data_IF_323462757692
#
_entry.id   IF_323462757692
#
_cell.length_a   1.000
_cell.length_b   1.000
_cell.length_c   1.000
_cell.angle_alpha   90.00
_cell.angle_beta   90.00
_cell.angle_gamma   90.00
#
_symmetry.space_group_name_H-M   'P 1'
#
loop_
_entity.id
_entity.type
_entity.pdbx_description
1 polymer ?
#
# COMPACT_ATOMS: atom_id res chain seq x y z
N UNK A 1 -32.94 -7.38 -1.86
CA UNK A 1 -31.71 -8.66 -0.85
C UNK A 1 -31.00 -9.40 -1.56
N UNK A 2 -30.11 -9.45 -1.80
CA UNK A 2 -29.21 -10.41 -2.59
C UNK A 2 -28.66 -12.06 -2.00
N UNK A 3 -29.17 -13.11 -2.44
CA UNK A 3 -28.97 -13.99 -1.74
C UNK A 3 -27.83 -14.34 -1.00
N UNK A 4 -26.63 -13.65 -0.71
CA UNK A 4 -24.93 -13.76 -0.58
C UNK A 4 -24.96 -12.71 0.87
N UNK A 5 -26.23 -11.95 1.37
CA UNK A 5 -25.87 -11.12 2.45
C UNK A 5 -26.73 -11.80 3.38
N UNK A 6 -27.72 -12.91 2.83
CA UNK A 6 -28.56 -13.87 4.11
C UNK A 6 -27.08 -14.46 5.40
N UNK A 7 -26.32 -14.98 4.66
CA UNK A 7 -25.50 -15.84 5.91
C UNK A 7 -24.19 -14.57 5.91
N UNK A 8 -24.03 -13.54 6.04
CA UNK A 8 -23.09 -12.55 7.02
C UNK A 8 -23.89 -12.53 8.34
N UNK A 9 -23.38 -12.44 9.64
CA UNK A 9 -23.76 -12.07 10.94
C UNK A 9 -23.82 -10.65 11.02
N UNK A 10 -24.51 -10.13 11.37
CA UNK A 10 -25.24 -8.86 11.75
C UNK A 10 -23.64 -7.94 12.29
N UNK A 11 -23.77 -8.47 13.44
CA UNK A 11 -21.84 -8.20 14.09
C UNK A 11 -21.36 -7.46 13.34
N UNK A 12 -20.98 -8.32 12.03
CA UNK A 12 -19.74 -7.64 11.63
C UNK A 12 -19.75 -6.18 10.78
N UNK A 13 -21.14 -6.02 10.21
CA UNK A 13 -21.52 -4.81 9.90
C UNK A 13 -21.32 -3.88 10.78
N UNK A 14 -22.11 -3.92 12.04
CA UNK A 14 -21.21 -3.31 13.10
C UNK A 14 -20.54 -2.61 13.60
N UNK A 15 -19.78 -4.04 13.90
CA UNK A 15 -17.98 -3.70 14.42
C UNK A 15 -17.26 -2.53 13.12
N UNK A 16 -18.04 -2.74 11.69
CA UNK A 16 -16.82 -1.83 10.82
C UNK A 16 -17.66 -0.40 10.52
N UNK A 17 -18.70 -0.56 11.33
CA UNK A 17 -19.27 0.94 11.55
C UNK A 17 -19.22 1.70 12.63
N UNK A 18 -18.43 1.21 13.77
CA UNK A 18 -18.58 1.48 15.15
C UNK A 18 -17.18 2.47 14.82
N UNK A 19 -17.07 3.65 14.19
CA UNK A 19 -15.76 4.69 14.41
C UNK A 19 -15.90 5.05 15.75
N UNK A 20 -14.54 4.68 16.45
CA UNK A 20 -14.09 5.09 17.40
C UNK A 20 -13.98 4.10 18.58
N UNK A 21 -14.80 3.09 18.31
CA UNK A 21 -14.29 1.99 19.35
C UNK A 21 -13.71 0.73 18.85
N UNK A 22 -13.51 0.89 17.33
CA UNK A 22 -12.67 -0.15 16.91
C UNK A 22 -11.63 0.47 15.97
N UNK A 23 -10.20 -0.26 16.28
CA UNK A 23 -9.18 0.03 15.07
C UNK A 23 -9.30 -1.20 14.21
N UNK A 24 -8.91 -0.58 12.87
CA UNK A 24 -8.99 -1.35 11.73
C UNK A 24 -7.27 -1.92 11.44
N UNK A 25 -6.83 -2.78 11.95
CA UNK A 25 -5.51 -3.33 11.49
C UNK A 25 -5.46 -4.05 10.61
N UNK A 26 -4.32 -3.64 8.93
CA UNK A 26 -3.73 -4.40 8.17
C UNK A 26 -2.33 -5.04 8.05
N UNK A 27 -2.69 -6.68 8.48
CA UNK A 27 -1.77 -7.53 8.86
C UNK A 27 -1.41 -8.25 7.55
N UNK A 28 0.28 -8.16 7.32
CA UNK A 28 0.49 -9.47 6.16
C UNK A 28 1.43 -9.91 6.72
N UNK A 29 2.68 -10.95 6.20
CA UNK A 29 3.38 -11.85 6.73
C UNK A 29 4.50 -10.78 6.00
N UNK A 30 4.39 -9.92 5.18
CA UNK A 30 5.44 -9.25 4.63
C UNK A 30 5.45 -8.54 3.30
N UNK A 31 6.11 -7.85 3.10
CA UNK A 31 6.09 -7.20 1.38
C UNK A 31 5.99 -8.12 0.26
N UNK A 32 7.01 -9.19 0.26
CA UNK A 32 7.71 -10.25 -0.47
C UNK A 32 6.49 -11.15 -0.44
N UNK A 33 7.02 -11.77 0.83
CA UNK A 33 6.25 -13.17 1.08
C UNK A 33 4.64 -12.85 1.22
N UNK A 34 3.75 -13.68 0.80
CA UNK A 34 2.33 -13.35 0.85
C UNK A 34 1.74 -14.71 1.14
N UNK A 35 2.35 -16.10 1.50
CA UNK A 35 2.36 -17.02 2.10
C UNK A 35 1.75 -16.75 3.90
N UNK A 36 0.47 -17.20 4.84
CA UNK A 36 0.91 -17.28 6.09
C UNK A 36 0.46 -18.34 6.28
N UNK A 37 1.45 -18.84 7.20
CA UNK A 37 1.54 -19.69 7.95
C UNK A 37 -0.38 -19.99 9.00
N UNK A 38 -0.44 -21.26 8.95
CA UNK A 38 -1.60 -21.91 10.14
C UNK A 38 -1.83 -21.00 11.32
N UNK A 39 -0.58 -20.80 11.48
CA UNK A 39 -0.24 -20.44 13.42
C UNK A 39 -0.64 -19.14 13.08
N UNK A 40 0.30 -17.90 12.31
CA UNK A 40 -0.43 -17.12 12.15
C UNK A 40 -2.01 -16.41 11.95
N UNK A 41 -2.64 -17.10 10.96
CA UNK A 41 -3.93 -17.13 11.02
C UNK A 41 -4.90 -17.48 12.04
N UNK A 42 -4.37 -18.91 12.64
CA UNK A 42 -4.87 -18.56 14.46
C UNK A 42 -4.69 -16.81 15.51
N UNK A 43 -3.47 -16.83 15.36
CA UNK A 43 -2.90 -15.15 15.80
C UNK A 43 -3.98 -14.47 15.57
N UNK A 44 -4.02 -14.12 14.43
CA UNK A 44 -5.43 -13.35 13.92
C UNK A 44 -6.69 -13.60 14.10
N UNK A 45 -6.85 -14.74 14.31
CA UNK A 45 -8.43 -14.92 14.82
C UNK A 45 -8.81 -14.93 16.33
N UNK A 46 -7.62 -15.53 16.71
CA UNK A 46 -7.25 -15.03 18.72
C UNK A 46 -7.81 -13.30 18.59
N UNK A 47 -6.92 -13.09 18.02
CA UNK A 47 -6.90 -11.50 18.32
C UNK A 47 -8.31 -10.85 18.00
N UNK A 48 -8.41 -11.35 16.69
CA UNK A 48 -10.10 -10.81 16.13
C UNK A 48 -10.89 -11.07 17.06
N UNK A 49 -11.01 -12.06 17.84
CA UNK A 49 -12.14 -12.42 19.00
C UNK A 49 -13.60 -12.67 18.32
N UNK A 50 -14.31 -12.70 19.48
CA UNK A 50 -15.22 -12.82 19.19
C UNK A 50 -16.46 -11.05 18.76
N UNK A 51 -15.66 -10.22 19.28
CA UNK A 51 -16.22 -8.46 18.93
C UNK A 51 -15.47 -7.88 17.33
N UNK A 52 -14.58 -8.71 17.16
CA UNK A 52 -13.82 -8.73 15.95
C UNK A 52 -14.44 -8.74 14.92
N UNK A 53 -13.76 -8.27 13.32
CA UNK A 53 -14.08 -8.91 12.40
C UNK A 53 -12.57 -8.97 11.59
N UNK A 54 -12.64 -9.51 10.92
CA UNK A 54 -11.84 -10.39 9.71
C UNK A 54 -12.15 -9.80 8.65
N UNK A 55 -11.63 -9.70 7.21
CA UNK A 55 -11.64 -9.16 5.81
C UNK A 55 -10.45 -9.42 5.02
N UNK A 56 -10.56 -10.62 4.36
CA UNK A 56 -9.41 -10.26 3.08
C UNK A 56 -9.44 -9.01 2.09
N UNK A 57 -8.47 -8.32 1.95
CA UNK A 57 -8.13 -6.99 0.96
C UNK A 57 -7.53 -7.60 -0.30
N UNK A 58 -8.12 -6.70 -1.39
CA UNK A 58 -7.08 -6.69 -2.45
C UNK A 58 -5.27 -6.42 -2.14
N UNK A 59 -5.07 -6.17 -1.47
CA UNK A 59 -3.28 -5.90 -1.20
C UNK A 59 -2.74 -7.01 -0.60
N UNK A 60 -3.19 -8.37 -0.23
CA UNK A 60 -2.69 -9.69 0.26
C UNK A 60 -2.26 -9.30 1.66
N UNK A 61 -3.37 -8.60 2.20
CA UNK A 61 -3.27 -8.24 3.92
C UNK A 61 -4.77 -8.53 4.54
N UNK A 62 -4.85 -8.82 5.68
CA UNK A 62 -6.12 -9.18 6.34
C UNK A 62 -6.10 -7.85 7.06
N UNK A 63 -7.47 -7.10 6.87
CA UNK A 63 -7.95 -6.49 7.68
C UNK A 63 -8.57 -6.98 9.18
N UNK A 64 -8.24 -6.62 9.92
CA UNK A 64 -8.52 -6.71 11.41
C UNK A 64 -9.09 -5.67 12.33
N UNK A 65 -10.27 -5.75 12.68
CA UNK A 65 -11.30 -4.70 13.64
C UNK A 65 -11.16 -5.57 14.56
N UNK A 66 -10.82 -4.81 15.79
CA UNK A 66 -10.39 -4.81 17.13
C UNK A 66 -10.91 -3.90 17.93
N UNK A 67 -11.63 -4.03 19.10
CA UNK A 67 -11.82 -2.86 20.21
C UNK A 67 -10.45 -1.67 20.33
N UNK A 68 -10.64 -0.47 20.13
CA UNK A 68 -9.66 0.26 20.28
C UNK A 68 -8.80 -0.02 21.12
N UNK A 69 -9.42 -0.63 22.64
CA UNK A 69 -8.52 -0.58 23.98
C UNK A 69 -7.60 -1.76 23.57
N UNK A 70 -7.53 -2.51 23.05
CA UNK A 70 -6.67 -4.00 22.93
C UNK A 70 -5.74 -3.85 21.76
N UNK A 71 -5.86 -2.38 20.90
CA UNK A 71 -5.12 -2.27 19.99
C UNK A 71 -3.37 -2.37 19.47
N UNK A 72 -2.97 -2.03 21.24
CA UNK A 72 -1.53 -1.96 21.12
C UNK A 72 -1.37 -2.97 21.65
N UNK A 73 -1.53 -3.96 22.40
CA UNK A 73 -2.04 -5.30 22.81
C UNK A 73 -1.57 -6.22 21.51
N UNK A 74 -2.59 -5.80 20.85
CA UNK A 74 -2.28 -7.00 20.00
C UNK A 74 -1.62 -6.48 18.28
N UNK A 75 -1.47 -5.36 18.34
CA UNK A 75 -0.03 -5.19 17.45
C UNK A 75 1.14 -5.94 17.58
N UNK A 76 1.79 -5.87 19.22
CA UNK A 76 2.49 -6.18 19.75
C UNK A 76 2.44 -7.92 19.63
N UNK A 77 1.54 -8.35 19.69
CA UNK A 77 1.23 -9.95 19.81
C UNK A 77 1.18 -10.38 18.16
N UNK A 78 0.66 -9.87 17.20
CA UNK A 78 1.04 -10.27 15.52
C UNK A 78 2.15 -9.45 15.79
N UNK A 79 2.78 -8.90 15.69
CA UNK A 79 4.53 -8.49 15.28
C UNK A 79 4.87 -9.80 16.59
N UNK A 80 4.82 -10.14 17.18
CA UNK A 80 5.66 -11.84 17.74
C UNK A 80 5.23 -12.61 17.66
N UNK A 81 4.07 -12.93 16.61
CA UNK A 81 3.84 -13.85 15.15
C UNK A 81 4.46 -14.22 14.10
N UNK A 82 5.39 -12.83 14.05
CA UNK A 82 6.07 -12.79 12.67
C UNK A 82 5.32 -12.04 11.87
N UNK A 83 4.42 -11.30 11.98
CA UNK A 83 3.27 -10.55 10.97
C UNK A 83 3.74 -9.43 11.06
N UNK A 84 3.91 -8.36 9.89
CA UNK A 84 3.94 -7.15 9.63
C UNK A 84 2.42 -6.60 9.97
N UNK A 85 2.45 -5.57 10.54
CA UNK A 85 1.32 -4.45 10.74
C UNK A 85 1.43 -3.20 10.28
N UNK A 86 0.70 -2.94 9.21
CA UNK A 86 0.77 -1.86 8.19
C UNK A 86 0.78 -0.62 8.85
N UNK A 87 1.98 0.91 9.26
CA UNK A 87 1.19 1.69 9.76
C UNK A 87 0.34 2.91 9.17
N UNK A 88 -1.17 3.42 10.27
CA UNK A 88 -1.78 4.28 9.77
C UNK A 88 -1.65 5.69 9.67
N UNK A 89 -2.40 6.38 8.99
CA UNK A 89 -2.72 7.51 8.89
C UNK A 89 -1.62 8.17 7.51
N UNK A 90 -1.33 9.81 7.87
CA UNK A 90 -0.59 10.11 6.64
C UNK A 90 0.57 9.89 6.28
N UNK A 91 1.07 8.73 5.81
CA UNK A 91 2.19 7.65 5.37
C UNK A 91 2.38 7.06 4.21
N UNK A 92 3.35 7.42 3.90
CA UNK A 92 3.69 6.04 2.54
C UNK A 92 3.32 4.47 3.48
N UNK A 93 2.69 4.10 2.45
CA UNK A 93 2.05 2.85 2.47
C UNK A 93 2.70 1.93 0.88
N UNK A 94 3.62 1.00 1.61
CA UNK A 94 3.92 0.29 0.28
C UNK A 94 3.31 -0.88 -0.17
N UNK A 95 3.27 -1.68 -1.31
CA UNK A 95 2.62 -2.78 -1.68
C UNK A 95 3.65 -2.93 -2.85
N UNK A 96 3.04 -4.64 -2.64
CA UNK A 96 4.30 -5.24 -4.43
C UNK A 96 2.73 -6.26 -4.65
N UNK A 97 3.06 -6.53 -5.99
CA UNK A 97 2.22 -8.18 -6.33
C UNK A 97 3.15 -9.41 -5.30
N UNK A 98 2.59 -10.49 -5.40
CA UNK A 98 2.94 -11.98 -5.18
C UNK A 98 4.08 -12.13 -5.86
N UNK A 99 4.76 -11.66 -6.83
CA UNK A 99 5.61 -12.18 -8.14
C UNK A 99 5.53 -13.43 -8.44
N UNK A 100 4.27 -14.05 -8.93
CA UNK A 100 3.88 -15.26 -9.41
C UNK A 100 3.87 -16.06 -8.47
N UNK A 101 3.73 -16.15 -7.28
CA UNK A 101 3.90 -17.05 -6.27
C UNK A 101 5.63 -17.49 -6.36
N UNK A 102 6.67 -16.49 -6.34
CA UNK A 102 7.90 -17.11 -6.40
C UNK A 102 8.41 -17.27 -7.69
N UNK A 103 7.67 -17.17 -8.97
CA UNK A 103 8.55 -17.22 -10.48
C UNK A 103 9.28 -16.44 -11.00
N UNK A 104 8.37 -14.92 -9.91
CA UNK A 104 9.18 -13.77 -11.02
C UNK A 104 9.94 -12.73 -9.36
N UNK A 105 10.89 -13.16 -8.74
CA UNK A 105 11.47 -12.62 -8.31
C UNK A 105 12.45 -11.58 -8.52
N UNK A 106 12.98 -11.34 -9.50
CA UNK A 106 13.95 -10.75 -10.25
C UNK A 106 13.56 -9.08 -9.48
N UNK A 107 12.30 -8.65 -9.37
CA UNK A 107 11.98 -7.31 -8.82
C UNK A 107 12.24 -7.68 -7.26
N UNK A 108 12.22 -8.13 -6.61
CA UNK A 108 12.20 -8.51 -5.21
C UNK A 108 13.38 -8.18 -4.51
N UNK A 109 14.42 -7.74 -4.73
CA UNK A 109 15.64 -7.35 -3.80
C UNK A 109 15.03 -5.83 -3.97
N UNK A 110 15.24 -5.25 -4.66
CA UNK A 110 15.06 -4.13 -4.82
C UNK A 110 13.63 -3.80 -4.30
N UNK A 111 12.53 -4.24 -4.11
CA UNK A 111 11.56 -4.13 -3.81
C UNK A 111 11.43 -3.96 -2.06
N UNK A 112 12.63 -5.12 -1.66
CA UNK A 112 12.37 -4.57 -0.26
C UNK A 112 13.44 -3.79 0.51
N UNK A 113 14.66 -3.73 -0.56
CA UNK A 113 15.62 -2.16 -0.37
C UNK A 113 14.21 -0.93 -0.09
N UNK A 114 13.14 -1.04 -0.74
CA UNK A 114 12.60 0.39 -1.42
C UNK A 114 11.24 0.48 -0.40
N UNK A 115 11.01 -0.70 -0.04
CA UNK A 115 10.23 -0.86 1.61
C UNK A 115 10.86 -0.37 3.25
N UNK A 116 12.07 -0.75 2.70
CA UNK A 116 12.86 -0.13 4.21
C UNK A 116 13.18 1.45 4.06
N UNK A 117 13.09 1.82 3.30
CA UNK A 117 13.86 3.42 2.52
C UNK A 117 12.47 3.78 2.75
N UNK A 118 11.07 3.74 2.36
CA UNK A 118 10.48 4.92 2.07
C UNK A 118 9.15 4.67 3.02
N UNK A 119 8.84 2.79 3.39
CA UNK A 119 7.42 2.29 4.21
C UNK A 119 7.53 3.74 5.63
N UNK A 120 6.26 4.13 5.97
CA UNK A 120 6.05 4.44 6.84
C UNK A 120 6.12 6.08 6.99
N UNK A 121 7.13 6.31 6.09
CA UNK A 121 7.30 8.28 5.78
C UNK A 121 6.06 8.84 6.15
N UNK A 122 6.66 9.98 7.00
CA UNK A 122 5.12 10.96 6.96
C UNK A 122 5.29 12.03 6.14
N UNK A 123 3.68 12.18 5.35
CA UNK A 123 3.51 12.68 4.34
C UNK A 123 2.46 13.66 4.56
N UNK A 124 2.10 14.25 3.79
CA UNK A 124 0.86 15.66 4.06
C UNK A 124 -0.88 14.60 3.86
N UNK A 125 -0.98 13.42 3.10
CA UNK A 125 -2.10 12.54 3.15
C UNK A 125 -1.16 11.49 2.87
N UNK A 126 -1.91 9.92 3.24
CA UNK A 126 -1.60 8.82 2.57
C UNK A 126 -1.39 8.84 1.23
N UNK A 127 -0.15 8.04 1.14
CA UNK A 127 0.38 7.68 -0.62
C UNK A 127 0.57 6.08 -0.60
N UNK A 128 0.16 5.90 -1.86
CA UNK A 128 -0.02 4.15 -1.73
C UNK A 128 1.32 4.44 -2.77
N UNK A 129 2.15 3.75 -2.77
CA UNK A 129 3.12 3.01 -3.66
C UNK A 129 3.02 1.37 -3.89
N UNK A 130 3.07 1.08 -5.07
CA UNK A 130 2.48 -0.32 -5.77
C UNK A 130 3.83 -0.43 -6.60
N UNK A 131 4.21 -2.00 -6.40
CA UNK A 131 5.02 -2.67 -7.58
C UNK A 131 4.37 -3.79 -8.15
N UNK A 132 4.61 -3.52 -9.20
CA UNK A 132 4.58 -5.17 -9.74
C UNK A 132 5.50 -5.40 -10.83
N UNK A 133 6.22 -6.83 -9.98
CA UNK A 133 7.12 -7.55 -10.43
C UNK A 133 7.87 -7.74 -11.68
N UNK A 134 6.87 -7.33 -12.59
CA UNK A 134 6.92 -7.56 -14.28
C UNK A 134 6.32 -6.17 -14.98
N UNK A 135 6.22 -6.53 -16.66
CA UNK A 135 5.58 -5.50 -17.47
C UNK A 135 4.56 -6.05 -17.74
N UNK A 136 3.77 -7.30 -17.35
CA UNK A 136 2.23 -7.65 -17.13
C UNK A 136 1.57 -6.70 -16.42
N UNK A 137 1.78 -5.83 -15.48
CA UNK A 137 1.66 -5.49 -14.72
C UNK A 137 0.09 -5.46 -13.88
N UNK A 138 -0.35 -7.02 -13.63
CA UNK A 138 -1.63 -7.73 -13.26
C UNK A 138 -1.82 -7.26 -11.72
N UNK A 139 -1.15 -6.46 -11.07
CA UNK A 139 -1.59 -5.75 -9.89
C UNK A 139 -1.17 -4.47 -9.96
N UNK A 140 -2.19 -3.92 -8.60
CA UNK A 140 -2.42 -2.39 -8.89
C UNK A 140 -1.46 -1.42 -9.26
N UNK A 141 -0.02 -1.66 -9.61
CA UNK A 141 0.56 -0.73 -9.34
C UNK A 141 0.40 0.38 -10.55
N UNK A 142 -0.14 0.39 -11.48
CA UNK A 142 -1.12 1.25 -12.06
C UNK A 142 -2.08 2.37 -11.38
N UNK A 143 -3.02 1.61 -11.08
CA UNK A 143 -3.57 2.21 -10.35
C UNK A 143 -3.87 2.83 -8.34
N UNK A 144 -2.60 2.49 -8.23
CA UNK A 144 -1.96 3.64 -6.93
C UNK A 144 -1.52 4.90 -6.89
N UNK A 145 -1.24 5.53 -6.09
CA UNK A 145 -0.67 7.08 -6.19
C UNK A 145 0.61 7.06 -7.05
N UNK A 146 1.29 6.32 -6.53
CA UNK A 146 2.75 6.10 -7.13
C UNK A 146 2.84 4.53 -7.46
N UNK A 147 2.49 3.92 -9.08
CA UNK A 147 3.19 2.96 -9.42
C UNK A 147 4.42 2.56 -10.22
N UNK A 148 4.98 1.41 -10.03
CA UNK A 148 6.05 0.82 -10.05
C UNK A 148 5.75 -0.49 -11.09
N UNK A 149 6.15 -0.49 -12.24
CA UNK A 149 5.96 -1.67 -12.92
C UNK A 149 7.57 -2.13 -13.37
N UNK A 150 8.09 -3.00 -13.06
CA UNK A 150 9.83 -3.75 -12.99
C UNK A 150 9.55 -4.15 -15.00
N UNK A 151 10.31 -3.80 -15.58
CA UNK A 151 11.14 -4.43 -16.28
C UNK A 151 12.67 -4.57 -16.27
N UNK A 152 13.21 -5.71 -16.70
CA UNK A 152 14.69 -5.71 -17.46
C UNK A 152 15.52 -4.68 -16.68
N UNK A 153 15.64 -4.63 -15.27
CA UNK A 153 16.65 -3.91 -14.43
C UNK A 153 15.93 -2.43 -14.54
N UNK A 154 14.85 -2.32 -14.69
CA UNK A 154 14.18 -0.68 -14.44
C UNK A 154 12.68 -1.00 -14.59
N UNK A 155 12.22 -0.15 -14.33
CA UNK A 155 11.11 0.67 -13.69
C UNK A 155 10.49 1.53 -14.66
N UNK A 156 9.09 1.36 -15.26
CA UNK A 156 7.54 2.42 -15.20
C UNK A 156 7.70 3.18 -14.36
N UNK A 157 7.64 4.47 -14.14
CA UNK A 157 7.11 5.04 -13.42
C UNK A 157 5.61 5.56 -13.91
N UNK A 158 4.54 5.37 -12.89
CA UNK A 158 2.84 5.70 -12.82
C UNK A 158 2.63 6.68 -12.11
N UNK A 159 1.90 7.98 -12.09
CA UNK A 159 1.77 8.81 -11.10
C UNK A 159 0.02 9.47 -11.31
N UNK A 160 -0.47 9.78 -9.90
CA UNK A 160 -2.01 10.24 -10.10
C UNK A 160 -2.57 9.58 -10.79
N UNK A 161 -2.99 8.05 -10.30
CA UNK A 161 -4.25 7.26 -10.62
C UNK A 161 -4.93 8.07 -8.75
N UNK A 162 -6.76 7.16 -9.66
CA UNK A 162 -7.31 7.50 -8.14
C UNK A 162 -7.67 6.35 -8.17
N UNK A 163 -7.78 5.97 -7.37
CA UNK A 163 -7.67 3.63 -7.12
C UNK A 163 -9.50 3.34 -6.65
N UNK A 164 -9.86 4.52 -6.62
CA UNK A 164 -11.22 4.05 -6.10
C UNK A 164 -12.19 4.84 -6.19
N UNK A 165 -13.77 4.22 -5.89
CA UNK A 165 -14.54 5.34 -6.29
C UNK A 165 -15.28 6.02 -7.70
N UNK A 166 -16.08 6.53 -7.60
CA UNK A 166 -16.96 7.07 -9.23
C UNK A 166 -15.61 7.52 -10.31
N UNK A 167 -14.93 8.40 -9.73
CA UNK A 167 -13.79 8.92 -10.42
C UNK A 167 -12.82 8.04 -10.80
N UNK A 168 -12.31 7.17 -10.21
CA UNK A 168 -11.31 5.69 -9.87
C UNK A 168 -10.98 5.91 -11.68
N UNK A 169 -9.39 6.21 -11.77
CA UNK A 169 -8.63 5.96 -13.12
C UNK A 169 -7.26 5.64 -12.36
N UNK A 170 -6.57 5.00 -13.59
CA UNK A 170 -5.67 4.87 -13.99
C UNK A 170 -4.13 6.07 -13.62
N UNK A 171 -3.03 5.69 -12.65
CA UNK A 171 -1.87 7.07 -13.14
C UNK A 171 -1.61 7.04 -14.86
N UNK A 172 -1.21 8.61 -15.14
CA UNK A 172 -0.12 8.55 -16.07
C UNK A 172 1.37 7.86 -16.38
N UNK A 173 1.61 7.27 -17.44
CA UNK A 173 3.07 7.18 -17.57
C UNK A 173 3.78 8.22 -17.01
N UNK A 174 5.07 8.40 -16.18
CA UNK A 174 5.53 9.67 -15.88
C UNK A 174 7.04 9.40 -16.43
N UNK A 175 7.44 8.78 -16.02
CA UNK A 175 9.18 8.48 -16.18
C UNK A 175 9.37 6.69 -16.61
N UNK A 176 9.93 6.69 -18.15
CA UNK A 176 10.37 5.10 -18.69
C UNK A 176 11.77 5.06 -18.18
N UNK A 177 11.71 3.73 -18.24
CA UNK A 177 13.07 2.67 -17.74
C UNK A 177 14.16 3.27 -16.39
N UNK A 178 13.10 4.18 -15.05
CA UNK A 178 14.49 4.61 -14.16
C UNK A 178 15.28 2.83 -13.88
N UNK A 179 16.38 3.24 -13.86
CA UNK A 179 17.03 1.99 -13.66
C UNK A 179 17.03 1.88 -11.81
N UNK A 180 17.20 0.47 -11.69
CA UNK A 180 16.93 0.16 -10.34
C UNK A 180 18.17 0.57 -9.20
N UNK A 181 19.11 1.42 -9.82
CA UNK A 181 19.82 1.58 -8.95
C UNK A 181 20.16 2.95 -8.60
N UNK A 182 18.70 3.47 -9.69
CA UNK A 182 18.30 5.20 -9.14
C UNK A 182 16.75 5.31 -8.89
N UNK A 183 16.62 3.74 -8.43
CA UNK A 183 14.71 3.97 -8.20
C UNK A 183 14.58 4.82 -7.06
N UNK A 184 15.58 4.68 -5.54
CA UNK A 184 15.28 5.04 -4.66
C UNK A 184 15.65 6.53 -4.30
N UNK A 185 16.23 6.74 -4.93
CA UNK A 185 16.63 8.44 -4.89
C UNK A 185 15.38 8.88 -5.94
N UNK A 186 15.01 8.50 -6.93
CA UNK A 186 14.20 9.08 -7.57
C UNK A 186 12.54 9.10 -7.10
N UNK A 187 12.49 8.08 -5.89
CA UNK A 187 11.21 8.12 -5.03
C UNK A 187 11.20 8.98 -4.01
N UNK A 188 12.34 9.00 -3.49
CA UNK A 188 13.02 10.11 -2.59
C UNK A 188 12.60 11.06 -3.19
N UNK A 189 12.85 11.71 -4.09
CA UNK A 189 13.12 13.17 -4.59
C UNK A 189 11.29 13.18 -4.77
N UNK A 190 10.43 12.45 -5.40
CA UNK A 190 8.99 12.94 -5.56
C UNK A 190 8.38 12.66 -4.27
N UNK A 191 8.69 11.74 -3.29
CA UNK A 191 8.46 12.03 -1.80
C UNK A 191 8.43 13.16 -1.60
N UNK A 192 9.54 14.34 -1.61
CA UNK A 192 10.27 14.85 -0.88
C UNK A 192 9.30 16.08 -1.79
N UNK A 193 9.30 16.42 -2.84
CA UNK A 193 8.22 17.26 -3.73
C UNK A 193 7.03 16.97 -3.29
N UNK A 194 6.58 16.66 -2.60
CA UNK A 194 5.00 16.24 -2.42
C UNK A 194 4.97 16.66 -0.56
N UNK A 195 5.88 16.57 -0.22
CA UNK A 195 6.24 17.34 1.24
C UNK A 195 6.17 18.40 1.58
N UNK A 196 6.64 18.92 -0.06
CA UNK A 196 7.45 20.34 0.20
C UNK A 196 6.08 21.04 -0.17
N UNK A 197 5.70 20.59 -1.31
CA UNK A 197 4.67 21.97 -2.09
C UNK A 197 3.01 21.09 -1.73
N UNK A 198 2.80 20.06 -1.43
CA UNK A 198 1.55 19.99 -1.01
C UNK A 198 0.70 20.77 -0.31
N UNK A 199 -0.68 21.31 -0.10
CA UNK A 199 -1.24 21.73 1.15
C UNK A 199 -1.63 20.71 1.88
N UNK A 200 -1.77 20.89 3.24
CA UNK A 200 -2.59 20.22 4.08
C UNK A 200 -3.28 19.36 3.55
N UNK A 201 -3.56 17.63 4.30
CA UNK A 201 -4.33 17.25 4.03
C UNK A 201 -4.49 16.49 2.36
N UNK A 202 -3.56 17.28 1.45
CA UNK A 202 -3.88 17.09 -0.12
C UNK A 202 -3.53 15.52 -0.67
N UNK A 203 -4.95 15.13 -1.14
CA UNK A 203 -4.13 13.47 -1.74
C UNK A 203 -3.28 13.93 -2.84
N UNK A 204 -2.31 12.67 -2.86
CA UNK A 204 -1.20 12.57 -3.65
C UNK A 204 -1.79 13.17 -5.60
N UNK A 205 -2.68 12.92 -5.79
CA UNK A 205 -3.59 12.66 -7.26
C UNK A 205 -3.68 13.94 -7.49
N UNK A 206 -3.94 14.97 -6.52
CA UNK A 206 -4.78 16.38 -6.25
C UNK A 206 -3.56 17.53 -6.51
N UNK A 207 -2.55 16.80 -5.48
CA UNK A 207 -1.08 17.73 -5.92
C UNK A 207 -0.73 17.83 -7.20
N UNK A 208 -0.52 16.47 -7.64
CA UNK A 208 0.02 15.85 -9.04
C UNK A 208 -1.17 16.82 -9.87
N UNK A 209 -1.77 16.49 -10.35
CA UNK A 209 -3.06 17.22 -10.89
C UNK A 209 -2.66 19.35 -10.88
N UNK A 210 -2.72 19.18 -10.12
CA UNK A 210 -2.24 20.67 -9.62
C UNK A 210 -1.03 21.41 -9.82
N UNK A 211 -0.02 20.28 -10.10
CA UNK A 211 1.38 20.59 -10.22
C UNK A 211 1.65 19.99 -11.34
N UNK A 212 1.47 19.45 -12.20
CA UNK A 212 1.65 18.80 -13.25
C UNK A 212 2.73 19.75 -14.06
N UNK A 213 2.88 20.93 -14.07
CA UNK A 213 2.83 22.13 -15.22
C UNK A 213 4.53 22.97 -14.46
N UNK A 214 4.68 22.13 -13.40
CA UNK A 214 5.31 23.29 -12.90
C UNK A 214 6.57 22.69 -13.24
N UNK A 215 7.70 23.16 -13.19
CA UNK A 215 9.54 23.00 -13.67
C UNK A 215 9.91 21.93 -12.84
N UNK A 216 9.69 21.62 -11.33
CA UNK A 216 10.28 21.01 -10.70
C UNK A 216 9.48 19.25 -11.16
N UNK A 217 8.72 19.39 -11.75
CA UNK A 217 8.33 17.91 -13.11
C UNK A 217 9.61 17.27 -13.80
N UNK A 218 9.90 18.42 -14.76
CA UNK A 218 11.02 18.32 -15.37
C UNK A 218 12.25 17.91 -14.66
N UNK A 219 12.93 18.54 -13.75
CA UNK A 219 13.99 18.55 -13.19
C UNK A 219 14.50 16.63 -12.33
N UNK A 220 13.08 16.52 -12.16
CA UNK A 220 12.98 15.15 -11.60
C UNK A 220 12.83 14.20 -12.66
N UNK A 221 12.42 14.27 -13.76
CA UNK A 221 12.51 13.46 -15.07
C UNK A 221 14.03 13.40 -15.28
N UNK A 222 14.45 14.80 -15.71
CA UNK A 222 15.94 14.91 -16.14
C UNK A 222 17.05 14.50 -14.68
N UNK A 223 16.88 14.00 -13.70
CA UNK A 223 17.77 13.62 -12.88
C UNK A 223 18.19 12.21 -12.74
N UNK A 224 17.26 11.31 -14.04
CA UNK A 224 17.55 10.16 -13.90
C UNK A 224 17.99 9.82 -15.91
N UNK A 225 18.06 10.57 -16.15
CA UNK A 225 19.11 10.81 -17.14
C UNK A 225 20.56 11.09 -17.33
#
# INVERSE_FOLDING_TARGET
MNAFQKNVPDQTFETLNRHGEFTRLAVSPGIINKHYTPAQFQKIAEIAGEKGAIKYSASYSILVSIPTCDATEAVQALQEAGLYVAPSGSIIAMKACDFCDGEKMEAAPITEQLYHAIEGMKVPARVRVNINGCASACYNAVYDDIGLVYQQESFDVYLGAVPMGAKAQAGTLFAKRVNVTQIEDFLLHLINLYKEHARPNEPFYKFYRRTKSAEYWELVKNSIK
#
